data_IF_699193193486
#
_entry.id   IF_699193193486
#
_cell.length_a   1.000
_cell.length_b   1.000
_cell.length_c   1.000
_cell.angle_alpha   90.00
_cell.angle_beta   90.00
_cell.angle_gamma   90.00
#
_symmetry.space_group_name_H-M   'P 1'
#
loop_
_entity.id
_entity.type
_entity.pdbx_description
1 polymer ?
#
# COMPACT_ATOMS: atom_id res chain seq x y z
N UNK A 1 -18.01 4.03 -22.89
CA UNK A 1 -17.54 4.42 -21.58
C UNK A 1 -17.33 3.29 -21.00
N UNK A 2 -15.70 3.19 -21.06
CA UNK A 2 -15.09 1.85 -19.97
C UNK A 2 -14.43 2.19 -18.87
N UNK A 3 -14.28 1.52 -18.02
CA UNK A 3 -13.71 1.82 -16.38
C UNK A 3 -12.27 1.41 -16.49
N UNK A 4 -11.28 2.47 -16.06
CA UNK A 4 -9.99 2.18 -16.11
C UNK A 4 -9.62 2.14 -14.78
N UNK A 5 -9.23 0.53 -14.33
CA UNK A 5 -8.66 0.69 -13.01
C UNK A 5 -6.72 0.48 -12.78
N UNK A 6 -6.10 1.66 -12.27
CA UNK A 6 -5.00 1.75 -12.71
C UNK A 6 -4.30 1.74 -11.32
N UNK A 7 -3.29 0.61 -11.69
CA UNK A 7 -2.08 0.83 -10.22
C UNK A 7 -0.75 1.32 -10.81
N UNK A 8 0.50 1.13 -9.75
CA UNK A 8 1.26 2.11 -10.27
C UNK A 8 2.49 1.73 -11.26
N UNK A 9 2.01 0.14 -12.09
CA UNK A 9 2.77 -0.24 -12.93
C UNK A 9 1.98 0.81 -14.20
N UNK A 10 1.35 1.79 -14.06
CA UNK A 10 1.09 2.64 -15.18
C UNK A 10 2.29 3.91 -14.72
N UNK A 11 2.43 4.19 -13.73
CA UNK A 11 3.34 5.36 -13.42
C UNK A 11 4.75 4.93 -13.79
N UNK A 12 4.66 3.57 -13.32
CA UNK A 12 6.50 2.89 -13.48
C UNK A 12 6.32 2.33 -15.17
N UNK A 13 5.29 2.29 -15.69
CA UNK A 13 5.19 2.27 -17.48
C UNK A 13 5.74 3.88 -18.27
N UNK A 14 5.36 4.88 -17.16
CA UNK A 14 5.99 6.31 -18.16
C UNK A 14 7.63 6.53 -17.39
N UNK A 15 7.91 5.87 -16.65
CA UNK A 15 9.28 6.04 -15.92
C UNK A 15 9.16 6.86 -14.52
N UNK A 16 8.19 7.17 -14.21
CA UNK A 16 8.36 7.91 -13.10
C UNK A 16 8.74 6.88 -11.75
N UNK A 17 9.13 7.10 -11.04
CA UNK A 17 10.07 7.05 -9.58
C UNK A 17 8.77 6.99 -8.59
N UNK A 18 8.09 6.19 -8.75
CA UNK A 18 6.58 5.98 -8.09
C UNK A 18 6.57 4.36 -7.26
N UNK A 19 7.90 3.49 -7.08
CA UNK A 19 7.66 2.43 -6.23
C UNK A 19 8.09 2.62 -5.15
N UNK A 20 7.45 2.16 -4.19
CA UNK A 20 8.46 2.35 -2.88
C UNK A 20 9.54 2.04 -2.38
N UNK A 21 10.15 1.43 -3.47
CA UNK A 21 11.54 1.37 -3.64
C UNK A 21 12.23 2.81 -3.41
N UNK A 22 11.87 3.52 -4.98
CA UNK A 22 11.82 4.77 -4.79
C UNK A 22 11.34 5.84 -3.61
N UNK A 23 10.45 5.57 -3.12
CA UNK A 23 9.87 6.29 -1.77
C UNK A 23 10.84 5.71 -0.42
N UNK A 24 11.63 4.64 -0.24
CA UNK A 24 12.79 4.38 0.41
C UNK A 24 13.61 5.60 -0.24
N UNK A 25 14.60 5.35 -0.98
CA UNK A 25 15.62 6.21 -1.77
C UNK A 25 14.86 7.59 -1.34
N UNK A 26 14.15 8.44 -1.43
CA UNK A 26 13.03 9.56 -0.87
C UNK A 26 13.57 9.65 0.33
N UNK A 27 13.19 8.65 1.28
CA UNK A 27 13.56 8.87 2.53
C UNK A 27 14.70 8.54 3.22
N UNK A 28 16.23 8.38 2.48
CA UNK A 28 17.27 8.02 2.46
C UNK A 28 17.66 9.11 2.20
N UNK A 29 17.41 10.21 1.22
CA UNK A 29 18.07 11.36 0.83
C UNK A 29 17.45 12.48 1.68
N UNK A 30 16.23 12.59 2.39
CA UNK A 30 15.26 13.74 2.39
C UNK A 30 14.60 13.60 3.98
N UNK A 31 15.03 12.28 4.53
CA UNK A 31 14.41 11.90 6.40
C UNK A 31 14.92 10.63 6.45
N UNK A 32 16.00 10.89 6.98
CA UNK A 32 16.99 9.71 7.54
C UNK A 32 16.43 9.68 9.20
N UNK A 33 16.17 10.25 9.56
CA UNK A 33 15.14 9.83 10.87
C UNK A 33 13.84 9.06 10.73
N UNK A 34 13.00 9.32 9.87
CA UNK A 34 11.92 8.78 9.70
C UNK A 34 12.19 7.10 9.19
N UNK A 35 13.72 7.32 8.21
CA UNK A 35 13.58 5.69 7.65
C UNK A 35 14.33 4.97 8.50
N UNK A 36 14.79 5.49 9.34
CA UNK A 36 15.98 4.75 10.46
C UNK A 36 14.71 3.92 11.73
N UNK A 37 13.97 4.88 11.94
CA UNK A 37 12.77 4.84 12.96
C UNK A 37 11.84 3.51 12.37
N UNK A 38 11.85 3.64 11.17
CA UNK A 38 10.74 2.99 10.32
C UNK A 38 11.39 1.18 10.02
N UNK A 39 12.40 1.47 9.46
CA UNK A 39 13.11 -0.02 9.23
C UNK A 39 13.68 -0.53 10.92
N UNK A 40 14.08 0.09 11.92
CA UNK A 40 14.03 -0.58 13.19
C UNK A 40 13.20 -1.17 13.41
N UNK A 41 11.57 -0.64 13.27
CA UNK A 41 10.59 -1.53 13.82
C UNK A 41 10.18 -3.00 13.15
N UNK A 42 10.90 -3.38 11.75
CA UNK A 42 11.02 -4.72 11.44
C UNK A 42 12.47 -5.33 11.35
N UNK A 43 12.91 -5.11 12.37
CA UNK A 43 14.42 -5.72 12.47
C UNK A 43 15.34 -5.46 11.77
N UNK A 44 15.27 -4.21 10.81
CA UNK A 44 16.45 -3.80 10.18
C UNK A 44 17.23 -2.56 10.75
N UNK A 45 18.46 -3.26 11.76
CA UNK A 45 19.07 -1.87 11.60
C UNK A 45 20.44 -1.87 10.79
N UNK A 46 21.42 -1.09 10.89
CA UNK A 46 22.48 -0.52 10.62
C UNK A 46 23.04 -1.63 10.94
N UNK A 47 23.31 -3.07 11.09
CA UNK A 47 24.80 -4.07 11.56
C UNK A 47 25.70 -3.85 11.31
N UNK A 48 26.62 -3.66 11.84
CA UNK A 48 27.95 -3.92 12.04
C UNK A 48 28.77 -5.04 10.66
N UNK A 49 27.85 -5.39 10.14
CA UNK A 49 28.40 -6.39 8.82
C UNK A 49 27.87 -5.74 7.65
N UNK A 50 27.37 -4.67 7.10
CA UNK A 50 27.02 -4.02 6.38
C UNK A 50 28.44 -3.75 5.59
N UNK A 51 29.30 -3.73 6.44
CA UNK A 51 30.74 -3.45 5.85
C UNK A 51 31.66 -4.66 4.80
N UNK A 52 30.79 -6.00 5.34
CA UNK A 52 31.59 -6.98 4.70
C UNK A 52 30.78 -7.49 3.52
N UNK A 53 29.03 -7.23 3.69
CA UNK A 53 28.11 -7.63 2.62
C UNK A 53 28.23 -6.78 1.27
N UNK A 54 28.63 -5.49 1.90
CA UNK A 54 28.56 -4.50 0.75
C UNK A 54 27.17 -3.47 0.85
N UNK A 55 26.80 -2.11 1.03
CA UNK A 55 25.96 -1.57 1.23
C UNK A 55 24.69 -1.76 -0.21
N UNK A 56 25.25 -1.60 -1.38
CA UNK A 56 24.44 -1.81 -2.06
C UNK A 56 23.20 -3.00 -2.29
N UNK A 57 24.27 -3.98 -1.53
CA UNK A 57 23.35 -5.58 -1.60
C UNK A 57 23.07 -5.54 -0.43
N UNK A 58 23.16 -4.78 0.76
CA UNK A 58 22.27 -5.05 1.56
C UNK A 58 20.93 -4.02 1.27
N UNK A 59 20.84 -3.20 0.81
CA UNK A 59 19.77 -1.78 0.41
C UNK A 59 18.84 -2.76 -0.93
N UNK A 60 19.96 -3.40 -1.79
CA UNK A 60 18.45 -4.12 -2.71
C UNK A 60 17.25 -5.54 -1.57
N UNK A 61 18.17 -6.10 -0.54
CA UNK A 61 17.21 -6.92 0.16
C UNK A 61 16.49 -6.15 0.77
N UNK A 62 16.96 -4.91 1.33
CA UNK A 62 15.81 -4.28 2.47
C UNK A 62 14.79 -4.04 1.71
N UNK A 63 15.17 -3.51 0.09
CA UNK A 63 13.50 -3.43 -0.53
C UNK A 63 12.86 -4.09 -1.18
N UNK A 64 13.42 -5.23 -1.55
CA UNK A 64 13.34 -6.90 -1.78
C UNK A 64 11.81 -7.75 -0.25
N UNK A 65 12.65 -6.93 0.67
CA UNK A 65 11.91 -7.89 1.63
C UNK A 65 10.70 -6.71 2.05
N UNK A 66 10.83 -5.76 2.51
CA UNK A 66 10.19 -4.86 3.29
C UNK A 66 9.52 -3.94 2.21
N UNK A 67 10.21 -3.25 1.58
CA UNK A 67 9.50 -2.33 0.67
C UNK A 67 8.54 -2.92 -0.26
N UNK A 68 9.32 -3.49 -1.09
CA UNK A 68 8.25 -3.98 -1.59
C UNK A 68 7.00 -4.66 -1.73
N UNK A 69 6.78 -5.10 -0.68
CA UNK A 69 5.62 -5.39 -0.17
C UNK A 69 5.14 -4.15 1.02
N UNK A 70 5.38 -3.48 0.82
CA UNK A 70 4.94 -2.27 2.21
C UNK A 70 4.10 -2.31 3.11
N UNK A 71 2.79 -1.84 2.10
CA UNK A 71 1.52 -2.14 2.97
C UNK A 71 1.35 -3.90 3.49
N UNK A 72 1.77 -4.53 2.69
CA UNK A 72 1.52 -6.35 3.62
C UNK A 72 2.70 -6.16 4.67
N UNK A 73 3.93 -5.25 4.83
CA UNK A 73 4.45 -5.53 5.99
C UNK A 73 4.16 -4.57 7.34
N UNK A 74 3.49 -3.62 6.65
CA UNK A 74 2.74 -2.53 7.63
C UNK A 74 2.64 -3.55 9.27
N UNK A 75 1.73 -4.36 9.21
CA UNK A 75 1.24 -5.01 10.15
C UNK A 75 1.93 -5.79 10.94
N UNK A 76 2.89 -6.04 10.65
CA UNK A 76 4.05 -7.17 10.79
C UNK A 76 5.74 -6.62 11.52
N UNK A 77 4.99 -6.03 12.90
CA UNK A 77 6.42 -4.93 13.39
C UNK A 77 6.83 -6.42 13.88
N UNK A 78 8.09 -6.21 13.92
CA UNK A 78 9.19 -7.47 14.46
C UNK A 78 9.28 -7.87 15.96
N UNK A 79 9.09 -9.10 15.92
CA UNK A 79 8.87 -9.26 17.24
C UNK A 79 9.93 -8.99 18.70
N UNK A 80 11.54 -8.79 18.12
CA UNK A 80 12.10 -8.84 18.72
C UNK A 80 12.06 -6.77 19.83
N UNK A 81 10.48 -6.48 18.79
CA UNK A 81 10.70 -4.96 19.20
C UNK A 81 9.47 -4.82 20.60
N UNK A 82 9.13 -5.92 20.62
CA UNK A 82 8.09 -6.55 21.93
C UNK A 82 9.36 -6.96 22.55
N UNK A 83 10.30 -7.78 22.69
CA UNK A 83 11.27 -8.51 23.90
C UNK A 83 11.99 -7.48 24.46
N UNK A 84 12.44 -6.72 23.25
CA UNK A 84 13.29 -5.89 24.13
C UNK A 84 12.54 -4.80 24.36
N UNK A 85 11.33 -4.27 24.40
CA UNK A 85 10.15 -3.30 25.03
C UNK A 85 10.15 -3.73 26.13
N UNK A 86 9.56 -4.95 26.01
CA UNK A 86 9.52 -6.09 27.99
C UNK A 86 10.36 -6.15 29.16
N UNK A 87 11.81 -5.66 28.13
CA UNK A 87 13.38 -5.45 29.10
C UNK A 87 13.85 -4.25 28.85
N UNK A 88 13.00 -3.01 28.81
CA UNK A 88 13.28 -1.75 28.73
C UNK A 88 13.77 -1.57 30.09
N UNK A 89 15.33 -0.66 30.55
CA UNK A 89 15.49 0.19 30.72
C UNK A 89 15.88 1.67 30.93
N UNK A 90 14.27 2.19 31.98
CA UNK A 90 13.97 3.87 31.69
C UNK A 90 14.53 3.91 32.97
N UNK A 91 15.38 3.77 33.74
CA UNK A 91 16.11 4.49 35.14
C UNK A 91 14.42 4.37 36.05
N UNK A 92 13.73 3.59 36.26
CA UNK A 92 12.51 3.44 36.65
C UNK A 92 12.77 3.55 37.82
N UNK A 93 13.81 2.37 38.17
CA UNK A 93 14.02 1.03 39.26
C UNK A 93 15.45 1.95 40.08
N UNK A 94 15.93 3.20 40.09
CA UNK A 94 16.73 3.80 40.90
C UNK A 94 15.97 3.91 42.62
N UNK A 95 16.69 4.11 43.60
CA UNK A 95 16.55 4.08 44.96
C UNK A 95 15.16 5.34 45.39
N UNK A 96 14.91 5.69 44.23
CA UNK A 96 13.77 6.54 44.73
C UNK A 96 12.25 6.30 44.20
N UNK A 97 12.21 5.14 44.04
CA UNK A 97 11.16 4.40 43.41
C UNK A 97 10.68 3.33 44.45
N UNK A 98 11.10 3.36 45.51
CA UNK A 98 10.74 2.92 46.44
C UNK A 98 8.93 3.56 47.49
N UNK A 99 8.31 3.60 46.57
CA UNK A 99 6.82 4.00 46.71
C UNK A 99 6.30 4.86 45.52
N UNK A 100 6.69 4.57 44.40
CA UNK A 100 5.92 4.80 43.39
C UNK A 100 4.91 3.87 42.41
N UNK A 101 3.80 4.21 43.05
CA UNK A 101 2.35 2.86 42.49
C UNK A 101 2.42 2.28 41.31
N UNK A 102 2.20 1.22 40.61
CA UNK A 102 2.14 0.87 39.73
C UNK A 102 1.68 1.73 38.27
N UNK A 103 0.74 2.56 38.81
CA UNK A 103 0.25 3.50 37.80
C UNK A 103 1.54 4.84 37.40
N UNK A 104 2.50 4.70 37.83
CA UNK A 104 3.43 5.62 37.44
C UNK A 104 4.62 5.12 36.98
N UNK A 105 4.62 3.77 36.69
CA UNK A 105 5.33 2.90 35.70
C UNK A 105 4.88 3.01 34.70
N UNK A 106 3.58 2.59 34.66
CA UNK A 106 2.96 2.67 33.27
C UNK A 106 2.57 3.98 32.56
N UNK A 107 2.74 4.65 33.44
CA UNK A 107 2.24 6.39 32.44
C UNK A 107 3.68 6.89 31.99
N UNK A 108 5.17 6.23 32.34
CA UNK A 108 6.64 6.25 31.86
C UNK A 108 6.81 5.68 30.72
N UNK A 109 5.95 4.41 30.64
CA UNK A 109 5.93 3.49 29.61
C UNK A 109 5.46 3.88 28.60
N UNK A 110 3.99 4.64 28.86
CA UNK A 110 2.92 4.99 27.55
C UNK A 110 3.70 6.15 27.18
N UNK A 111 4.08 6.90 28.04
CA UNK A 111 4.88 7.81 26.69
C UNK A 111 6.14 8.03 26.17
N UNK A 112 6.93 7.00 26.89
CA UNK A 112 8.07 6.36 26.13
C UNK A 112 7.49 5.97 24.47
N UNK A 113 6.87 4.97 24.81
CA UNK A 113 6.31 4.17 23.53
C UNK A 113 5.29 5.01 22.77
N UNK A 114 4.74 5.97 23.18
CA UNK A 114 3.97 7.51 22.21
C UNK A 114 5.12 7.99 21.79
N UNK A 115 6.69 8.45 22.40
CA UNK A 115 7.38 9.26 21.11
C UNK A 115 8.20 8.20 20.58
N UNK A 116 8.22 6.70 21.05
CA UNK A 116 8.56 6.04 19.84
C UNK A 116 8.06 5.51 18.51
N UNK A 117 6.89 5.88 18.32
CA UNK A 117 5.81 5.47 17.44
C UNK A 117 5.38 6.45 17.40
N UNK A 118 5.33 7.28 17.39
CA UNK A 118 4.74 8.87 16.59
C UNK A 118 4.78 9.09 15.51
N UNK A 119 5.86 8.94 15.29
CA UNK A 119 6.76 9.19 13.91
C UNK A 119 5.43 8.93 12.54
N UNK A 120 5.36 7.37 13.04
CA UNK A 120 4.45 6.88 11.61
C UNK A 120 3.08 7.92 11.68
N UNK A 121 2.58 8.56 12.26
CA UNK A 121 1.93 9.58 11.86
C UNK A 121 1.97 10.53 11.09
N UNK A 122 2.97 10.83 10.93
CA UNK A 122 3.49 11.59 9.26
C UNK A 122 3.53 10.67 8.13
N UNK A 123 3.83 9.55 8.02
CA UNK A 123 3.37 8.87 7.17
C UNK A 123 3.14 9.24 5.56
N UNK A 124 1.61 9.80 6.14
CA UNK A 124 1.02 10.09 5.08
C UNK A 124 1.86 11.37 4.57
N UNK A 125 1.89 12.53 5.36
CA UNK A 125 1.91 13.64 4.75
C UNK A 125 3.77 13.54 3.94
N UNK A 126 4.28 12.79 4.45
CA UNK A 126 6.12 12.23 3.95
C UNK A 126 5.64 11.54 2.48
N UNK A 127 4.62 10.95 2.19
CA UNK A 127 4.39 10.17 1.01
C UNK A 127 3.68 11.41 0.24
N UNK A 128 3.29 12.40 0.78
CA UNK A 128 2.37 14.02 -0.18
C UNK A 128 3.79 14.38 -0.52
N UNK A 129 4.35 15.07 0.31
CA UNK A 129 5.78 15.50 0.37
C UNK A 129 6.86 14.97 -0.93
N UNK A 130 6.35 13.42 -0.86
CA UNK A 130 7.66 12.90 -1.62
C UNK A 130 7.00 12.68 -3.36
N UNK A 131 5.68 12.41 -3.61
CA UNK A 131 5.15 12.55 -4.47
C UNK A 131 4.88 13.65 -5.14
N UNK A 132 4.83 14.83 -4.64
CA UNK A 132 4.82 16.23 -5.17
C UNK A 132 6.59 17.22 -5.73
N UNK A 133 7.29 15.71 -5.34
CA UNK A 133 8.31 15.87 -6.17
C UNK A 133 8.80 15.30 -7.37
N UNK A 134 7.47 14.85 -7.73
CA UNK A 134 7.57 13.78 -9.18
C UNK A 134 7.70 14.27 -10.03
N UNK A 135 8.64 15.21 -10.87
CA UNK A 135 8.20 15.84 -12.30
C UNK A 135 7.53 14.96 -13.30
N UNK A 136 6.22 15.66 -13.85
CA UNK A 136 4.77 14.93 -14.64
C UNK A 136 5.53 15.62 -16.55
N UNK A 137 6.90 15.89 -16.44
CA UNK A 137 6.89 16.63 -17.86
C UNK A 137 7.50 15.51 -18.83
N UNK A 138 6.61 14.47 -19.10
CA UNK A 138 6.89 12.90 -19.66
C UNK A 138 5.61 13.11 -20.81
N UNK A 139 6.01 12.29 -21.65
CA UNK A 139 4.52 11.73 -22.59
C UNK A 139 4.02 10.97 -22.84
N UNK A 140 2.81 10.90 -23.43
CA UNK A 140 1.77 9.86 -22.99
C UNK A 140 2.26 8.51 -23.67
N UNK A 141 1.90 7.44 -23.03
CA UNK A 141 2.41 6.10 -23.96
C UNK A 141 1.34 5.35 -24.00
N UNK A 142 0.39 5.36 -23.00
CA UNK A 142 -1.17 4.70 -23.70
C UNK A 142 -2.20 5.36 -24.44
N UNK A 143 -2.36 4.85 -25.76
CA UNK A 143 -3.46 5.55 -26.80
C UNK A 143 -4.92 4.92 -26.61
N UNK A 144 -4.80 4.06 -25.68
CA UNK A 144 -6.28 3.53 -25.89
C UNK A 144 -7.28 4.88 -24.76
N UNK A 145 -6.63 5.19 -23.85
CA UNK A 145 -7.01 6.40 -23.04
C UNK A 145 -6.97 7.76 -24.09
N UNK A 146 -8.53 7.90 -24.19
CA UNK A 146 -8.86 9.32 -24.87
C UNK A 146 -9.96 10.22 -23.47
N UNK A 147 -9.38 11.15 -23.52
CA UNK A 147 -9.87 12.23 -22.43
C UNK A 147 -11.91 12.67 -23.42
N UNK A 148 -12.00 12.17 -24.49
CA UNK A 148 -13.53 12.67 -25.58
C UNK A 148 -13.96 11.99 -24.97
N UNK A 149 -13.91 10.94 -24.39
CA UNK A 149 -14.66 9.04 -24.57
C UNK A 149 -15.34 9.84 -23.01
N UNK A 150 -15.14 10.59 -21.92
CA UNK A 150 -15.49 10.59 -20.87
C UNK A 150 -15.59 9.22 -19.94
N UNK A 151 -14.90 8.71 -20.33
CA UNK A 151 -14.87 7.03 -19.50
C UNK A 151 -14.08 7.72 -18.25
N UNK A 152 -14.33 6.61 -17.11
CA UNK A 152 -14.19 6.17 -15.79
C UNK A 152 -12.29 5.87 -15.64
N UNK A 153 -12.26 6.57 -14.56
CA UNK A 153 -11.28 6.13 -13.85
C UNK A 153 -10.87 6.02 -12.14
N UNK A 154 -10.31 4.67 -11.97
CA UNK A 154 -10.08 4.56 -10.74
C UNK A 154 -8.78 3.84 -10.74
N UNK A 155 -8.32 5.11 -9.86
CA UNK A 155 -6.46 4.80 -9.84
C UNK A 155 -6.21 4.74 -8.22
N UNK A 156 -5.09 3.67 -7.98
CA UNK A 156 -4.34 3.62 -6.63
C UNK A 156 -3.12 4.49 -6.64
N UNK A 157 -2.78 5.35 -7.96
CA UNK A 157 -1.27 5.92 -7.98
C UNK A 157 -1.68 7.44 -7.06
N UNK A 158 -0.82 8.18 -6.49
CA UNK A 158 -0.66 8.93 -5.79
C UNK A 158 -0.35 10.70 -6.83
N UNK A 159 0.02 10.04 -8.29
CA UNK A 159 0.40 11.05 -8.94
C UNK A 159 -0.89 11.70 -9.49
N UNK A 160 -0.73 12.65 -10.24
CA UNK A 160 -1.92 13.50 -11.11
C UNK A 160 -1.53 13.03 -12.38
N UNK A 161 -1.09 11.93 -13.03
CA UNK A 161 -0.57 11.76 -14.62
C UNK A 161 -1.84 11.92 -15.55
N UNK A 162 -2.74 11.44 -14.90
CA UNK A 162 -4.07 11.50 -16.05
C UNK A 162 -4.45 12.93 -16.09
N UNK A 163 -4.33 13.70 -15.28
CA UNK A 163 -5.21 14.95 -15.11
C UNK A 163 -3.78 15.69 -15.82
N UNK A 164 -2.67 16.01 -15.78
CA UNK A 164 -1.36 16.66 -16.38
C UNK A 164 -1.24 16.05 -17.46
N UNK A 165 -1.04 14.59 -17.83
CA UNK A 165 -0.71 14.45 -19.13
C UNK A 165 -1.52 13.91 -20.09
N UNK A 166 -2.80 13.08 -19.36
CA UNK A 166 -3.58 12.39 -20.17
C UNK A 166 -4.79 13.50 -20.62
N UNK A 167 -5.00 14.48 -19.52
CA UNK A 167 -5.66 15.67 -19.18
C UNK A 167 -6.84 14.80 -19.50
N UNK A 168 -7.01 13.97 -18.71
CA UNK A 168 -8.74 13.47 -17.80
C UNK A 168 -9.31 14.52 -17.05
N UNK A 169 -10.66 14.70 -16.93
CA UNK A 169 -10.91 15.20 -15.88
C UNK A 169 -11.37 14.89 -14.77
N UNK A 170 -10.69 15.73 -13.54
CA UNK A 170 -10.93 15.00 -12.05
C UNK A 170 -12.51 14.61 -11.90
N UNK A 171 -13.43 15.12 -12.42
CA UNK A 171 -14.64 14.37 -12.23
C UNK A 171 -14.90 12.88 -12.60
N UNK A 172 -14.00 12.55 -13.71
CA UNK A 172 -14.29 11.22 -13.96
C UNK A 172 -13.18 10.03 -13.53
N UNK A 173 -11.88 10.39 -12.64
CA UNK A 173 -11.35 9.68 -11.89
C UNK A 173 -11.45 10.18 -10.42
N UNK A 174 -11.31 8.73 -9.91
CA UNK A 174 -11.33 8.40 -8.21
C UNK A 174 -10.31 7.95 -7.43
N UNK A 175 -9.07 8.86 -6.96
CA UNK A 175 -8.14 8.37 -6.38
C UNK A 175 -8.25 7.48 -4.97
N UNK A 176 -8.32 6.60 -5.07
CA UNK A 176 -8.39 5.34 -4.24
C UNK A 176 -7.40 6.04 -2.72
N UNK A 177 -5.83 6.27 -3.10
CA UNK A 177 -5.02 6.47 -2.25
C UNK A 177 -5.08 8.25 -2.35
N UNK A 178 -6.04 9.02 -2.61
CA UNK A 178 -5.71 10.44 -2.52
C UNK A 178 -4.49 10.90 -3.74
N UNK A 179 -4.58 12.16 -3.83
CA UNK A 179 -3.57 12.55 -4.76
C UNK A 179 -2.35 13.59 -4.15
N UNK A 180 -1.33 14.08 -4.31
CA UNK A 180 -0.64 14.74 -3.85
C UNK A 180 -0.72 15.90 -3.38
N UNK A 181 -2.13 16.38 -3.56
CA UNK A 181 -2.30 17.21 -2.80
C UNK A 181 -3.61 17.48 -2.08
N UNK A 182 -3.75 16.54 -1.89
CA UNK A 182 -5.20 15.63 -0.83
C UNK A 182 -4.37 14.77 -0.48
N UNK A 183 -5.45 14.53 1.18
CA UNK A 183 -4.76 13.67 2.33
C UNK A 183 -4.69 12.29 1.91
N UNK A 184 -3.13 12.12 1.65
CA UNK A 184 -2.66 10.89 0.92
C UNK A 184 -3.01 9.83 2.10
N UNK A 185 -3.50 8.56 1.47
CA UNK A 185 -3.76 7.49 2.36
C UNK A 185 -3.16 6.15 1.84
N UNK A 186 -1.94 5.72 2.78
CA UNK A 186 -0.95 4.87 2.80
C UNK A 186 -1.24 3.93 4.12
N UNK A 187 -1.20 2.46 3.96
CA UNK A 187 -1.14 1.63 5.07
C UNK A 187 -1.80 0.09 4.69
N UNK A 188 -2.17 -0.59 5.73
CA UNK A 188 -2.49 -1.94 5.63
C UNK A 188 -3.88 -2.38 5.73
N UNK A 189 -4.34 -3.06 4.98
CA UNK A 189 -5.57 -4.35 5.17
C UNK A 189 -6.16 -4.85 6.40
N UNK A 190 -4.90 -5.04 7.22
CA UNK A 190 -5.56 -6.14 8.65
C UNK A 190 -6.11 -5.73 9.29
N UNK A 191 -7.52 -5.43 9.23
CA UNK A 191 -8.12 -5.12 10.75
C UNK A 191 -8.32 -5.78 11.71
N UNK A 192 -7.57 -6.76 11.91
CA UNK A 192 -7.17 -7.63 12.89
C UNK A 192 -6.02 -7.54 13.70
N UNK A 193 -4.87 -6.96 12.97
CA UNK A 193 -3.37 -6.68 13.75
C UNK A 193 -3.79 -6.01 14.91
N UNK A 194 -4.58 -4.64 15.13
CA UNK A 194 -4.74 -4.52 16.22
C UNK A 194 -5.54 -4.78 17.33
N UNK A 195 -6.19 -5.34 16.88
CA UNK A 195 -7.18 -6.14 17.74
C UNK A 195 -6.11 -7.39 18.59
N UNK A 196 -5.81 -8.08 17.71
CA UNK A 196 -4.90 -8.85 18.15
C UNK A 196 -3.95 -8.41 19.66
N UNK A 197 -3.32 -7.32 19.02
CA UNK A 197 -2.40 -6.71 19.69
C UNK A 197 -2.94 -5.99 21.24
N UNK A 198 -4.37 -5.61 21.10
CA UNK A 198 -4.86 -5.27 22.07
C UNK A 198 -5.61 -6.38 23.22
N UNK A 199 -5.63 -7.53 22.75
CA UNK A 199 -5.93 -8.78 23.23
C UNK A 199 -4.74 -9.03 24.47
N UNK A 200 -3.23 -9.39 23.36
CA UNK A 200 -1.90 -9.52 24.20
C UNK A 200 -1.80 -7.98 25.31
N UNK A 201 -2.13 -7.06 24.79
CA UNK A 201 -2.09 -6.18 25.66
C UNK A 201 -3.06 -6.69 27.28
N UNK A 202 -4.08 -6.70 27.43
CA UNK A 202 -5.14 -7.13 28.55
C UNK A 202 -4.94 -8.27 28.64
N UNK A 203 -4.27 -9.37 28.30
CA UNK A 203 -3.60 -10.65 29.18
C UNK A 203 -2.21 -9.92 29.81
N UNK A 204 -1.87 -8.85 29.01
CA UNK A 204 -0.26 -8.48 30.42
C UNK A 204 -0.72 -7.48 31.55
N UNK A 205 -1.83 -7.30 30.96
CA UNK A 205 -2.20 -6.19 32.67
C UNK A 205 -2.84 -7.09 33.47
N UNK A 206 -3.91 -8.37 33.28
CA UNK A 206 -4.02 -9.17 33.78
C UNK A 206 -3.16 -10.10 34.61
N UNK A 207 -2.05 -10.31 34.22
CA UNK A 207 -0.88 -10.81 34.43
C UNK A 207 0.08 -9.64 35.39
N UNK A 208 -0.50 -8.12 35.59
CA UNK A 208 0.51 -7.14 35.89
C UNK A 208 2.22 -7.37 35.40
N UNK A 209 1.76 -6.96 33.89
CA UNK A 209 2.97 -6.89 33.02
C UNK A 209 3.01 -5.93 32.49
N UNK A 210 2.99 -4.67 33.55
CA UNK A 210 3.37 -3.28 32.78
C UNK A 210 3.77 -3.20 31.03
N UNK A 211 5.21 -3.35 31.43
CA UNK A 211 6.18 -3.38 30.22
C UNK A 211 5.39 -3.83 29.20
N UNK A 212 4.86 -5.04 29.24
CA UNK A 212 4.26 -5.80 27.92
C UNK A 212 2.72 -5.22 27.44
N UNK A 213 2.13 -4.78 28.84
CA UNK A 213 1.11 -3.78 28.38
C UNK A 213 1.16 -2.40 27.83
N UNK A 214 1.81 -1.88 27.63
CA UNK A 214 2.31 -0.70 27.17
C UNK A 214 2.85 -0.62 25.86
N UNK A 215 3.93 -1.76 25.85
CA UNK A 215 4.51 -1.68 24.13
C UNK A 215 3.36 -2.51 23.16
N UNK A 216 2.13 -3.32 23.77
CA UNK A 216 1.39 -3.69 22.83
C UNK A 216 0.09 -3.01 22.37
N UNK A 217 0.04 -1.85 23.63
CA UNK A 217 -0.79 -0.57 23.38
C UNK A 217 -0.18 0.01 22.04
N UNK A 218 0.48 0.52 22.71
CA UNK A 218 1.72 1.08 21.13
C UNK A 218 1.65 0.52 19.97
N UNK A 219 1.99 -0.86 20.00
CA UNK A 219 1.43 -1.47 18.55
C UNK A 219 0.69 -1.50 17.95
N UNK A 220 -0.68 -1.89 19.09
CA UNK A 220 -2.15 -1.50 18.28
C UNK A 220 -2.32 -0.38 18.00
N UNK A 221 -1.99 0.67 18.63
CA UNK A 221 -2.45 2.60 17.99
C UNK A 221 -1.46 2.55 16.72
N UNK A 222 -0.05 1.86 16.35
CA UNK A 222 0.63 1.80 15.63
C UNK A 222 -0.30 1.32 14.24
N UNK A 223 -0.52 0.06 14.48
CA UNK A 223 -1.38 -0.51 13.22
C UNK A 223 -2.94 0.15 12.89
N UNK A 224 -3.72 0.68 14.08
CA UNK A 224 -4.56 1.30 13.69
C UNK A 224 -4.55 2.90 12.86
N UNK A 225 -3.71 3.39 13.31
CA UNK A 225 -3.08 4.60 12.44
C UNK A 225 -2.42 4.08 10.97
N UNK A 226 -1.91 3.21 11.37
CA UNK A 226 -1.67 2.34 9.46
C UNK A 226 -3.26 1.81 8.68
N UNK A 227 -4.06 1.33 9.31
CA UNK A 227 -5.23 1.16 8.93
C UNK A 227 -6.02 2.05 8.04
N UNK A 228 -5.95 1.16 6.43
CA UNK A 228 -6.65 1.93 5.62
C UNK A 228 -8.21 1.35 5.69
N UNK A 229 -9.03 2.12 6.19
CA UNK A 229 -10.56 2.20 6.17
C UNK A 229 -11.17 2.08 5.01
N UNK A 230 -11.00 1.02 4.39
CA UNK A 230 -10.88 0.65 3.16
C UNK A 230 -13.02 0.66 2.96
N UNK A 231 -13.78 -0.02 3.60
CA UNK A 231 -15.33 0.03 3.73
C UNK A 231 -15.69 1.43 4.02
N UNK A 232 -15.14 2.35 4.83
CA UNK A 232 -15.34 3.78 5.20
C UNK A 232 -15.16 4.78 3.56
N UNK A 233 -14.24 3.98 3.14
CA UNK A 233 -13.82 4.74 1.92
C UNK A 233 -15.06 4.67 0.67
N UNK A 234 -15.00 3.60 0.36
CA UNK A 234 -15.98 2.98 -0.47
C UNK A 234 -17.44 3.65 0.05
N UNK A 235 -17.88 3.65 1.37
CA UNK A 235 -18.88 4.04 1.14
C UNK A 235 -19.09 5.64 1.01
N UNK A 236 -18.24 6.40 1.69
CA UNK A 236 -17.84 7.82 1.28
C UNK A 236 -17.75 8.06 -0.55
N UNK A 237 -17.15 7.40 -1.01
CA UNK A 237 -17.44 7.21 -2.68
C UNK A 237 -18.61 6.48 -3.69
N UNK A 238 -19.84 6.07 -2.54
CA UNK A 238 -20.64 4.81 -2.89
C UNK A 238 -21.32 5.94 -4.83
N UNK A 239 -20.84 7.35 -4.63
CA UNK A 239 -22.11 7.63 -5.55
C UNK A 239 -21.08 7.50 -7.25
N UNK A 240 -19.72 7.33 -6.90
CA UNK A 240 -18.73 6.45 -7.97
C UNK A 240 -19.32 5.85 -8.47
N UNK A 241 -19.23 4.26 -7.51
CA UNK A 241 -19.41 2.83 -7.88
C UNK A 241 -21.24 2.67 -8.49
N UNK A 242 -22.14 3.80 -7.79
CA UNK A 242 -23.09 3.79 -8.43
C UNK A 242 -23.28 4.35 -10.05
N UNK A 243 -22.46 5.14 -10.45
CA UNK A 243 -22.29 5.49 -12.00
C UNK A 243 -21.80 4.30 -12.89
N UNK A 244 -21.38 3.18 -12.25
CA UNK A 244 -20.59 2.09 -13.23
C UNK A 244 -21.88 1.37 -13.86
N UNK A 245 -23.00 1.30 -13.91
CA UNK A 245 -23.76 0.60 -14.43
C UNK A 245 -24.03 0.58 -16.01
N UNK A 246 -23.16 1.48 -16.33
CA UNK A 246 -23.11 1.76 -18.41
C UNK A 246 -21.85 1.20 -18.26
N UNK A 247 -21.17 0.61 -17.80
CA UNK A 247 -19.86 0.34 -18.46
C UNK A 247 -19.31 -0.69 -19.30
N UNK A 248 -19.11 -0.66 -20.47
CA UNK A 248 -18.49 -2.23 -21.37
C UNK A 248 -17.93 -2.46 -21.29
N UNK A 249 -16.73 -1.80 -20.38
CA UNK A 249 -15.37 -2.83 -20.51
C UNK A 249 -14.61 -2.48 -19.52
N UNK A 250 -14.26 -3.04 -18.47
CA UNK A 250 -13.00 -2.71 -17.46
C UNK A 250 -12.05 -2.66 -17.94
N UNK A 251 -10.63 -2.47 -17.55
CA UNK A 251 -9.39 -2.46 -18.13
C UNK A 251 -8.51 -2.11 -16.89
N UNK A 252 -8.11 -3.33 -16.67
CA UNK A 252 -7.32 -3.63 -15.37
C UNK A 252 -5.42 -2.94 -15.51
N UNK A 253 -4.61 -1.83 -15.16
CA UNK A 253 -3.61 -1.82 -15.85
C UNK A 253 -2.46 -1.64 -14.70
N UNK A 254 -1.01 -2.40 -14.51
CA UNK A 254 -0.34 -1.78 -13.86
C UNK A 254 -0.89 -1.64 -12.38
N UNK A 255 -1.96 -2.63 -12.21
CA UNK A 255 -2.20 -2.97 -10.70
C UNK A 255 -1.48 -4.79 -10.00
N UNK A 256 -1.51 -4.73 -9.08
CA UNK A 256 -1.03 -6.31 -8.53
C UNK A 256 -2.53 -6.99 -8.06
N UNK A 257 -3.43 -6.07 -8.14
CA UNK A 257 -4.35 -7.23 -7.37
C UNK A 257 -4.35 -7.49 -6.35
N UNK A 258 -3.52 -6.98 -5.09
CA UNK A 258 -3.34 -7.33 -3.95
C UNK A 258 -4.72 -7.71 -3.18
N UNK A 259 -4.80 -8.29 -1.91
CA UNK A 259 -5.73 -8.85 -1.23
C UNK A 259 -6.71 -7.45 -0.35
N UNK A 260 -5.35 -6.55 -0.01
CA UNK A 260 -6.49 -5.72 0.50
C UNK A 260 -7.06 -4.30 -0.14
N UNK A 261 -6.63 -4.74 -1.99
CA UNK A 261 -7.77 -3.72 -2.78
C UNK A 261 -9.03 -4.51 -3.23
N UNK A 262 -9.09 -6.14 -3.12
CA UNK A 262 -10.09 -6.37 -3.38
C UNK A 262 -11.44 -6.25 -2.85
N UNK A 263 -11.80 -5.72 -2.02
CA UNK A 263 -12.76 -5.03 -1.62
C UNK A 263 -13.27 -4.43 -3.01
N UNK A 264 -12.52 -3.14 -3.28
CA UNK A 264 -12.89 -2.58 -4.57
C UNK A 264 -13.17 -2.97 -5.86
N UNK A 265 -12.52 -4.34 -6.40
CA UNK A 265 -12.99 -4.93 -7.20
C UNK A 265 -14.27 -5.61 -7.28
N UNK A 266 -14.56 -6.31 -6.18
CA UNK A 266 -16.07 -6.35 -5.41
C UNK A 266 -17.36 -5.67 -5.67
N UNK A 267 -16.69 -4.69 -4.99
CA UNK A 267 -17.69 -2.93 -5.02
C UNK A 267 -17.96 -2.78 -6.70
N UNK A 268 -16.80 -2.73 -7.77
CA UNK A 268 -16.85 -2.34 -9.06
C UNK A 268 -17.96 -3.76 -9.45
N UNK A 269 -17.72 -5.19 -9.43
CA UNK A 269 -18.33 -6.20 -9.71
C UNK A 269 -19.94 -5.63 -9.58
N UNK A 270 -20.39 -5.22 -8.57
CA UNK A 270 -21.70 -5.23 -7.69
C UNK A 270 -22.21 -4.35 -8.59
N UNK A 271 -21.73 -3.01 -9.20
CA UNK A 271 -22.21 -2.16 -9.95
C UNK A 271 -22.27 -2.20 -11.32
N UNK A 272 -21.34 -2.87 -11.81
CA UNK A 272 -21.07 -3.06 -13.28
C UNK A 272 -22.51 -4.52 -13.78
N UNK A 273 -22.96 -4.61 -15.57
CA UNK A 273 -23.55 -5.33 -16.02
C UNK A 273 -22.67 -6.50 -16.00
N UNK A 274 -23.39 -7.94 -15.78
CA UNK A 274 -23.13 -8.99 -15.98
C UNK A 274 -21.92 -9.05 -17.40
N UNK A 275 -22.76 -8.31 -18.39
CA UNK A 275 -22.15 -8.35 -19.58
C UNK A 275 -20.30 -7.72 -19.96
N UNK A 276 -20.31 -6.68 -18.59
CA UNK A 276 -19.38 -5.89 -18.89
C UNK A 276 -17.95 -6.85 -18.82
N UNK A 277 -16.90 -6.61 -20.03
CA UNK A 277 -15.58 -7.20 -20.03
C UNK A 277 -14.52 -6.95 -19.26
N UNK A 278 -13.63 -7.80 -19.16
CA UNK A 278 -12.68 -7.19 -17.75
C UNK A 278 -11.83 -7.58 -18.59
N UNK A 279 -10.72 -6.96 -19.32
CA UNK A 279 -9.57 -6.73 -19.62
C UNK A 279 -8.06 -6.18 -18.61
N UNK A 280 -7.54 -7.34 -18.61
CA UNK A 280 -6.48 -7.52 -17.40
C UNK A 280 -5.05 -7.68 -18.32
N UNK A 281 -4.15 -6.93 -17.91
CA UNK A 281 -2.97 -6.70 -18.15
C UNK A 281 -1.73 -6.75 -17.47
N UNK A 282 -1.24 -7.95 -17.73
CA UNK A 282 -0.22 -8.28 -17.02
C UNK A 282 1.03 -8.04 -17.56
N UNK A 283 2.42 -7.96 -16.17
CA UNK A 283 2.96 -7.70 -16.70
C UNK A 283 3.85 -8.91 -16.30
N UNK A 284 4.10 -9.83 -15.98
CA UNK A 284 4.89 -11.19 -15.53
C UNK A 284 3.94 -12.19 -15.99
N UNK A 285 4.44 -13.69 -16.73
CA UNK A 285 3.88 -14.28 -16.97
C UNK A 285 2.80 -15.25 -15.92
N UNK A 286 4.12 -15.14 -14.60
CA UNK A 286 3.40 -16.07 -13.93
C UNK A 286 2.32 -15.36 -13.12
N UNK A 287 1.92 -13.63 -13.00
CA UNK A 287 1.01 -13.70 -12.69
C UNK A 287 -0.55 -13.61 -13.45
N UNK A 288 -0.51 -14.28 -14.68
CA UNK A 288 -1.87 -14.31 -15.61
C UNK A 288 -2.78 -15.37 -15.00
N UNK A 289 -2.35 -16.43 -14.39
CA UNK A 289 -3.61 -17.27 -14.11
C UNK A 289 -4.37 -16.83 -12.38
N UNK A 290 -3.11 -16.12 -11.63
CA UNK A 290 -3.39 -15.93 -10.23
C UNK A 290 -4.25 -14.58 -10.42
N UNK A 291 -4.48 -13.80 -11.45
CA UNK A 291 -5.40 -12.64 -11.59
C UNK A 291 -6.31 -13.29 -12.20
N UNK A 292 -6.53 -14.41 -12.84
CA UNK A 292 -7.73 -15.04 -13.47
C UNK A 292 -8.66 -15.05 -12.53
N UNK A 293 -7.62 -16.37 -11.68
CA UNK A 293 -8.63 -16.64 -10.24
C UNK A 293 -8.75 -15.68 -9.45
N UNK A 294 -8.02 -14.31 -9.20
CA UNK A 294 -8.64 -13.28 -8.19
C UNK A 294 -10.13 -12.24 -8.56
N UNK A 295 -9.96 -12.49 -9.83
CA UNK A 295 -11.24 -11.82 -10.96
C UNK A 295 -12.68 -13.13 -10.84
N UNK A 296 -11.98 -14.02 -11.11
CA UNK A 296 -13.31 -15.21 -11.06
C UNK A 296 -13.07 -15.45 -9.94
N UNK A 297 -12.86 -15.01 -8.65
CA UNK A 297 -13.13 -15.74 -7.33
C UNK A 297 -13.99 -14.71 -6.96
N UNK A 298 -14.14 -13.42 -7.72
CA UNK A 298 -15.00 -11.92 -7.32
C UNK A 298 -17.26 -12.54 -7.87
N UNK A 299 -16.72 -14.08 -8.96
CA UNK A 299 -17.76 -14.35 -9.65
C UNK A 299 -18.33 -13.78 -10.94
N UNK A 300 -17.39 -13.38 -11.52
CA UNK A 300 -17.10 -13.09 -13.14
C UNK A 300 -16.86 -14.06 -13.92
N UNK A 301 -17.46 -14.33 -14.72
CA UNK A 301 -17.52 -15.38 -16.12
C UNK A 301 -16.28 -15.27 -16.49
N UNK A 302 -15.97 -16.65 -16.58
CA UNK A 302 -14.27 -16.18 -17.61
C UNK A 302 -14.36 -16.01 -19.10
N UNK A 303 -15.82 -15.97 -19.63
CA UNK A 303 -16.15 -15.88 -21.17
C UNK A 303 -16.19 -14.01 -21.11
N UNK A 304 -16.22 -13.45 -20.12
CA UNK A 304 -16.03 -12.11 -19.59
C UNK A 304 -14.64 -11.69 -19.33
N UNK A 305 -13.69 -12.47 -19.21
CA UNK A 305 -12.18 -12.01 -18.76
C UNK A 305 -11.67 -12.44 -20.06
N UNK A 306 -10.47 -11.07 -20.52
CA UNK A 306 -9.64 -10.91 -21.64
C UNK A 306 -8.04 -10.75 -20.69
N UNK A 307 -7.43 -11.53 -20.73
CA UNK A 307 -5.81 -11.59 -20.35
C UNK A 307 -5.33 -11.09 -21.59
N UNK A 308 -4.27 -10.22 -21.88
CA UNK A 308 -3.24 -9.53 -22.11
C UNK A 308 -1.74 -9.25 -22.00
N UNK A 309 -0.96 -9.25 -22.63
CA UNK A 309 0.23 -8.75 -21.88
C UNK A 309 0.26 -7.16 -21.85
N UNK A 310 0.95 -6.66 -20.95
CA UNK A 310 0.71 -4.88 -20.48
C UNK A 310 1.12 -4.39 -21.82
N UNK A 311 2.44 -4.40 -22.68
CA UNK A 311 2.84 -4.02 -23.92
C UNK A 311 1.57 -3.67 -24.89
N UNK A 312 0.41 -4.41 -24.92
CA UNK A 312 -0.51 -4.20 -25.85
C UNK A 312 -1.38 -3.11 -25.43
N UNK A 313 -2.13 -2.77 -24.17
CA UNK A 313 -2.18 -1.57 -23.87
C UNK A 313 -1.88 -0.08 -24.47
N UNK A 314 0.21 -0.26 -24.24
CA UNK A 314 0.17 1.06 -24.69
C UNK A 314 0.44 1.25 -26.01
N UNK A 315 0.76 -0.28 -26.74
CA UNK A 315 1.08 -0.12 -28.34
C UNK A 315 -0.42 0.27 -28.89
N UNK A 316 -1.44 -0.38 -28.45
CA UNK A 316 -2.87 -0.19 -29.29
C UNK A 316 -3.11 -1.32 -30.01
N UNK A 317 -2.41 -2.53 -29.60
CA UNK A 317 -2.64 -3.45 -30.53
C UNK A 317 -3.44 -4.31 -29.81
N UNK A 318 -4.18 -5.48 -30.91
CA UNK A 318 -4.77 -6.05 -30.74
C UNK A 318 -4.19 -8.41 -30.02
N UNK A 319 -4.42 -8.21 -28.76
CA UNK A 319 -3.48 -9.36 -28.24
C UNK A 319 -4.95 -10.47 -29.14
N UNK A 320 -3.83 -11.38 -29.52
CA UNK A 320 -4.68 -12.39 -30.06
C UNK A 320 -3.42 -14.14 -29.59
N UNK A 321 -4.16 -14.32 -28.36
CA UNK A 321 -3.79 -15.82 -27.85
C UNK A 321 -3.55 -16.84 -28.95
N UNK A 322 -3.95 -17.55 -30.28
CA UNK A 322 -3.09 -17.89 -31.20
C UNK A 322 -1.76 -17.16 -31.98
N UNK A 323 -1.58 -16.45 -31.68
CA UNK A 323 0.50 -15.90 -32.23
C UNK A 323 1.28 -17.03 -31.23
N UNK A 324 1.30 -17.39 -29.96
CA UNK A 324 1.85 -17.76 -28.66
C UNK A 324 2.67 -19.17 -29.49
N UNK A 325 2.13 -19.76 -30.08
CA UNK A 325 2.33 -20.81 -30.97
C UNK A 325 3.50 -21.44 -31.49
N UNK A 326 4.31 -20.09 -32.28
CA UNK A 326 4.87 -19.92 -33.36
C UNK A 326 6.09 -19.21 -32.62
N UNK A 327 6.51 -18.52 -31.36
CA UNK A 327 7.98 -18.48 -31.26
C UNK A 327 8.22 -18.89 -29.72
N UNK A 328 8.53 -20.59 -29.80
CA UNK A 328 9.22 -21.14 -29.12
C UNK A 328 10.09 -22.25 -30.17
N UNK A 329 10.68 -21.39 -30.73
CA UNK A 329 12.04 -22.10 -30.83
C UNK A 329 13.32 -21.24 -30.61
#
# INVERSE_FOLDING_TARGET
>A
MDLFVIGNGFDLAHGLKTSYGDFRDYLERENTYFLSKFEKMYGIGNPDWIDKIGEDIWKKDVKNMLWRDFEGNLPKIDESIISDGEDIELGIQGEDSRGRGDSVIGEVLDKHWKEEFEFIEKLGDIVSDWINQIELKISRKAKLIDKENYDKFLTFNYTLLLEEVYKVSDSNILHIHGSGDDNTIIGHGDEKAADEMRKEAEEAKDNFNQYGRSIYEAIASYYDNTLKKVKDYIESNRNFFEKLNNIKSIHIIGHSLGDVDMPYFQEIKNNVNKDTMWNIYYYCESDREVYKDKIMSLGVSEDKIKLSPTEYFFSGEIYDDESISFLNI
#
